data_IF_752971959420
#
_entry.id   IF_752971959420
#
_cell.length_a   1.000
_cell.length_b   1.000
_cell.length_c   1.000
_cell.angle_alpha   90.00
_cell.angle_beta   90.00
_cell.angle_gamma   90.00
#
_symmetry.space_group_name_H-M   'P 1'
#
loop_
_entity.id
_entity.type
_entity.pdbx_description
1 polymer ?
#
# COMPACT_ATOMS: atom_id res chain seq x y z
N UNK A 1 -42.17 -16.10 3.31
CA UNK A 1 -41.20 -16.52 2.69
C UNK A 1 -40.06 -15.06 2.64
N UNK A 2 -41.34 -14.12 2.05
CA UNK A 2 -40.64 -12.75 1.73
C UNK A 2 -39.81 -12.21 2.73
N UNK A 3 -40.20 -12.07 3.81
CA UNK A 3 -40.21 -11.80 5.38
C UNK A 3 -38.48 -11.95 5.66
N UNK A 4 -38.53 -13.28 5.56
CA UNK A 4 -37.24 -13.68 5.75
C UNK A 4 -35.66 -13.19 4.69
N UNK A 5 -36.07 -13.42 3.21
CA UNK A 5 -35.39 -13.16 2.35
C UNK A 5 -34.84 -11.18 2.54
N UNK A 6 -35.89 -10.91 2.66
CA UNK A 6 -35.68 -9.22 2.95
C UNK A 6 -35.03 -9.14 4.18
N UNK A 7 -35.18 -9.55 4.98
CA UNK A 7 -34.12 -9.25 6.11
C UNK A 7 -32.97 -9.94 6.32
N UNK A 8 -32.91 -10.69 5.22
CA UNK A 8 -31.16 -11.32 4.87
C UNK A 8 -30.37 -10.56 4.12
N UNK A 9 -31.18 -9.48 3.08
CA UNK A 9 -30.53 -8.53 2.05
C UNK A 9 -30.41 -7.28 2.82
N UNK A 10 -31.51 -6.57 4.08
CA UNK A 10 -31.10 -5.43 4.98
C UNK A 10 -29.88 -5.75 5.32
N UNK A 11 -29.65 -7.08 6.73
CA UNK A 11 -28.15 -7.23 6.74
C UNK A 11 -27.22 -7.32 5.69
N UNK A 12 -27.08 -7.88 4.62
CA UNK A 12 -25.79 -7.64 3.85
C UNK A 12 -26.27 -6.12 3.71
N UNK A 13 -27.12 -5.25 3.67
CA UNK A 13 -27.24 -3.93 3.09
C UNK A 13 -26.33 -3.03 4.30
N UNK A 14 -26.74 -3.39 5.21
CA UNK A 14 -25.32 -2.94 6.76
C UNK A 14 -24.02 -2.73 6.21
N UNK A 15 -23.65 -3.33 5.28
CA UNK A 15 -21.99 -2.99 4.89
C UNK A 15 -22.11 -1.81 4.45
N UNK A 16 -23.01 -1.11 3.59
CA UNK A 16 -23.31 -0.06 2.91
C UNK A 16 -23.21 1.57 4.19
N UNK A 17 -22.39 2.47 4.05
CA UNK A 17 -22.76 3.61 4.75
C UNK A 17 -24.59 4.11 5.26
N UNK A 18 -24.33 4.68 6.80
CA UNK A 18 -25.56 5.17 7.33
C UNK A 18 -26.84 5.74 6.24
N UNK A 19 -25.55 6.83 6.08
CA UNK A 19 -26.25 8.05 4.71
C UNK A 19 -26.54 7.20 3.48
N UNK A 20 -25.92 6.63 2.65
CA UNK A 20 -26.45 5.53 1.63
C UNK A 20 -27.29 5.02 1.95
N UNK A 21 -27.64 4.15 2.95
CA UNK A 21 -28.72 3.28 3.22
C UNK A 21 -30.18 4.31 3.00
N UNK A 22 -30.17 5.24 4.20
CA UNK A 22 -31.16 5.78 4.15
C UNK A 22 -31.83 6.81 2.57
N UNK A 23 -30.94 6.96 1.77
CA UNK A 23 -31.46 7.34 0.44
C UNK A 23 -31.75 6.12 -0.62
N UNK A 24 -31.17 4.89 -0.64
CA UNK A 24 -30.77 4.07 -1.91
C UNK A 24 -31.67 2.94 -1.03
N UNK A 25 -31.49 2.47 -0.15
CA UNK A 25 -31.92 1.24 0.67
C UNK A 25 -32.79 0.11 0.11
N UNK A 26 -34.16 1.55 0.43
CA UNK A 26 -35.18 1.04 -0.37
C UNK A 26 -35.64 0.26 -1.21
N UNK A 27 -35.40 1.23 -2.63
CA UNK A 27 -35.23 1.00 -3.85
C UNK A 27 -34.03 -0.12 -4.45
N UNK A 28 -32.86 -0.01 -3.67
CA UNK A 28 -31.97 -1.52 -3.97
C UNK A 28 -32.32 -2.34 -3.46
N UNK A 29 -33.24 -2.91 -2.33
CA UNK A 29 -33.73 -4.06 -1.86
C UNK A 29 -34.98 -4.20 -2.90
N UNK A 30 -35.23 -3.17 -3.32
CA UNK A 30 -36.41 -3.57 -3.97
C UNK A 30 -36.79 -4.68 -5.40
N UNK A 31 -35.59 -3.74 -5.78
CA UNK A 31 -34.26 -4.72 -6.92
C UNK A 31 -33.77 -5.92 -6.95
N UNK A 32 -33.45 -6.00 -5.61
CA UNK A 32 -32.62 -7.50 -5.19
C UNK A 32 -33.75 -8.81 -4.75
N UNK A 33 -34.89 -7.77 -4.85
CA UNK A 33 -36.03 -8.89 -4.39
C UNK A 33 -37.16 -9.00 -5.63
N UNK A 34 -37.06 -8.31 -6.33
CA UNK A 34 -37.83 -8.39 -7.92
C UNK A 34 -37.31 -9.71 -8.72
N UNK A 35 -35.69 -9.48 -8.55
CA UNK A 35 -34.68 -10.74 -9.28
C UNK A 35 -35.03 -12.03 -8.50
N UNK A 36 -35.22 -11.95 -7.44
CA UNK A 36 -34.72 -13.49 -6.19
C UNK A 36 -36.07 -14.02 -6.73
N UNK A 37 -37.13 -13.05 -6.75
CA UNK A 37 -38.61 -13.40 -6.91
C UNK A 37 -38.79 -13.74 -8.37
N UNK A 38 -38.27 -13.29 -9.53
CA UNK A 38 -38.16 -13.64 -10.87
C UNK A 38 -37.49 -15.01 -10.95
N UNK A 39 -36.43 -15.38 -10.15
CA UNK A 39 -35.51 -16.30 -10.39
C UNK A 39 -36.30 -17.98 -9.33
N UNK A 40 -37.13 -17.45 -8.63
CA UNK A 40 -38.42 -18.36 -7.64
C UNK A 40 -37.09 -18.59 -6.14
N UNK A 41 -36.02 -17.48 -6.10
CA UNK A 41 -34.66 -17.71 -5.10
C UNK A 41 -35.56 -17.42 -3.77
N UNK A 42 -35.22 -18.32 -2.73
CA UNK A 42 -35.77 -18.16 -1.14
C UNK A 42 -34.21 -17.91 -0.17
N UNK A 43 -33.17 -17.58 -0.98
CA UNK A 43 -31.99 -16.71 -0.26
C UNK A 43 -31.07 -16.37 -1.76
N UNK A 44 -30.44 -15.04 -0.93
CA UNK A 44 -29.56 -14.52 -1.85
C UNK A 44 -28.35 -15.37 -2.35
N UNK A 45 -27.56 -15.60 -3.45
CA UNK A 45 -26.78 -15.93 -3.90
C UNK A 45 -25.28 -15.60 -3.41
N UNK A 46 -24.31 -16.71 -3.16
CA UNK A 46 -22.80 -16.49 -3.20
C UNK A 46 -22.28 -15.12 -3.41
N UNK A 47 -22.60 -14.94 -5.05
CA UNK A 47 -22.27 -13.96 -5.70
C UNK A 47 -22.58 -12.21 -5.71
N UNK A 48 -24.35 -12.27 -5.11
CA UNK A 48 -24.93 -11.27 -4.47
C UNK A 48 -24.21 -11.00 -3.40
N UNK A 49 -24.18 -11.81 -2.08
CA UNK A 49 -23.04 -11.79 -1.05
C UNK A 49 -22.02 -10.66 -0.72
N UNK A 50 -21.12 -11.64 -1.69
CA UNK A 50 -20.10 -11.02 -1.93
C UNK A 50 -20.01 -9.34 -2.41
N UNK A 51 -20.73 -9.64 -3.60
CA UNK A 51 -20.54 -8.19 -4.62
C UNK A 51 -21.45 -7.25 -3.26
N UNK A 52 -22.76 -7.52 -2.60
CA UNK A 52 -22.88 -6.38 -2.44
C UNK A 52 -21.65 -6.34 -0.92
N UNK A 53 -21.15 -7.00 -0.33
CA UNK A 53 -20.09 -6.60 0.69
C UNK A 53 -18.97 -5.90 0.00
N UNK A 54 -18.42 -6.20 -1.04
CA UNK A 54 -17.36 -5.15 -2.16
C UNK A 54 -18.25 -4.32 -2.17
N UNK A 55 -18.85 -4.04 -2.65
CA UNK A 55 -19.35 -2.43 -2.78
C UNK A 55 -19.49 -1.63 -1.76
N UNK A 56 -20.28 -2.35 -0.62
CA UNK A 56 -20.46 -1.72 0.73
C UNK A 56 -19.35 -1.17 0.96
N UNK A 57 -18.28 -2.17 1.59
CA UNK A 57 -16.88 -1.68 2.01
C UNK A 57 -16.35 -0.70 0.77
N UNK A 58 -16.18 -0.77 -0.18
CA UNK A 58 -15.54 0.51 -1.31
C UNK A 58 -16.74 1.90 -0.88
N UNK A 59 -17.70 1.90 -0.66
CA UNK A 59 -18.70 2.70 -0.43
C UNK A 59 -18.14 3.60 1.15
N UNK A 60 -17.79 3.19 2.10
CA UNK A 60 -17.42 3.10 2.91
C UNK A 60 -16.08 4.03 2.94
N UNK A 61 -14.94 3.06 2.28
CA UNK A 61 -13.52 3.87 1.68
C UNK A 61 -13.91 5.02 1.30
N UNK A 62 -14.91 5.02 0.64
CA UNK A 62 -14.76 6.17 -0.27
C UNK A 62 -15.05 7.56 0.45
N UNK A 63 -15.35 7.29 1.75
CA UNK A 63 -15.22 8.63 3.07
C UNK A 63 -14.14 9.06 3.17
N UNK A 64 -13.65 7.64 3.52
CA UNK A 64 -12.38 7.96 4.39
C UNK A 64 -10.83 9.01 3.17
N UNK A 65 -11.04 7.89 1.79
CA UNK A 65 -10.27 9.02 1.10
C UNK A 65 -10.69 9.27 -0.14
N UNK A 66 -11.04 10.06 -1.08
CA UNK A 66 -11.13 10.02 -2.33
C UNK A 66 -11.15 9.38 -3.21
N UNK A 67 -11.66 8.91 -4.10
CA UNK A 67 -11.15 7.56 -5.25
C UNK A 67 -9.80 7.64 -5.54
N UNK A 68 -9.97 8.93 -6.49
CA UNK A 68 -8.74 9.45 -6.87
C UNK A 68 -7.28 9.03 -6.36
N UNK A 69 -7.33 9.86 -5.32
CA UNK A 69 -6.56 9.82 -4.21
C UNK A 69 -5.84 8.82 -4.14
N UNK A 70 -6.93 7.64 -3.56
CA UNK A 70 -7.05 6.24 -3.53
C UNK A 70 -6.40 5.22 -4.07
N UNK A 71 -6.84 5.70 -5.50
CA UNK A 71 -6.50 5.20 -7.16
C UNK A 71 -4.49 5.19 -7.21
N UNK A 72 -4.50 6.64 -7.06
CA UNK A 72 -2.91 7.09 -7.04
C UNK A 72 -2.28 6.66 -6.41
N UNK A 73 -2.11 6.82 -5.00
CA UNK A 73 -1.75 6.23 -3.57
C UNK A 73 -1.54 4.74 -3.49
N UNK A 74 -2.65 3.83 -3.92
CA UNK A 74 -2.37 2.29 -4.44
C UNK A 74 -1.52 1.81 -5.17
N UNK A 75 -1.35 3.26 -6.59
CA UNK A 75 -0.32 2.83 -7.57
C UNK A 75 1.07 3.13 -6.58
N UNK A 76 0.94 4.16 -6.13
CA UNK A 76 2.43 4.56 -5.57
C UNK A 76 3.07 3.62 -4.89
N UNK A 77 2.06 2.58 -4.00
CA UNK A 77 2.56 1.94 -2.91
C UNK A 77 2.35 0.44 -3.58
N UNK A 78 1.97 0.34 -4.40
CA UNK A 78 2.21 -1.39 -5.41
C UNK A 78 3.76 -1.23 -5.96
N UNK A 79 4.04 -0.10 -6.78
CA UNK A 79 4.73 0.19 -7.12
C UNK A 79 6.24 0.36 -6.37
N UNK A 80 6.36 1.07 -5.06
CA UNK A 80 7.04 0.93 -4.07
C UNK A 80 7.60 -0.17 -3.27
N UNK A 81 6.16 -0.81 -2.82
CA UNK A 81 6.55 -2.33 -2.70
C UNK A 81 7.26 -3.16 -2.97
N UNK A 82 6.82 -3.13 -4.18
CA UNK A 82 7.60 -4.12 -5.63
C UNK A 82 8.91 -3.84 -5.49
N UNK A 83 9.39 -2.48 -5.85
CA UNK A 83 10.38 -1.79 -6.41
C UNK A 83 11.59 -2.11 -4.83
N UNK A 84 11.08 -2.15 -3.70
CA UNK A 84 11.61 -1.88 -2.57
C UNK A 84 11.90 -3.67 -2.53
N UNK A 85 11.05 -5.03 -2.63
CA UNK A 85 10.95 -6.06 -2.20
C UNK A 85 12.16 -6.22 -3.11
N UNK A 86 11.97 -6.32 -4.65
CA UNK A 86 12.90 -6.85 -5.86
C UNK A 86 14.38 -6.16 -5.09
N UNK A 87 14.48 -5.08 -4.96
CA UNK A 87 15.89 -4.70 -4.71
C UNK A 87 16.21 -5.14 -3.22
N UNK A 88 15.39 -5.73 -2.32
CA UNK A 88 15.84 -6.63 -1.49
C UNK A 88 16.13 -7.71 -1.56
N UNK A 89 15.48 -8.25 -2.56
CA UNK A 89 15.71 -9.74 -3.13
C UNK A 89 16.83 -9.88 -3.82
N UNK A 90 17.26 -8.65 -4.62
CA UNK A 90 18.91 -9.04 -5.34
C UNK A 90 19.63 -8.99 -4.97
N UNK A 91 19.74 -7.44 -3.90
CA UNK A 91 21.01 -7.37 -2.76
C UNK A 91 20.88 -7.71 -1.76
N UNK A 92 20.38 -8.20 -0.96
CA UNK A 92 19.99 -8.88 0.30
C UNK A 92 19.74 -11.08 0.12
N UNK A 93 18.91 -11.06 -0.79
CA UNK A 93 18.59 -12.51 -0.24
C UNK A 93 19.29 -13.07 -1.75
N UNK A 94 19.64 -13.17 -2.85
CA UNK A 94 20.24 -13.44 -3.75
C UNK A 94 21.66 -12.94 -4.06
N UNK A 95 22.28 -11.94 -4.17
CA UNK A 95 23.26 -11.25 -4.14
C UNK A 95 24.87 -12.26 -4.88
N UNK A 96 24.18 -12.31 -6.17
CA UNK A 96 24.89 -13.17 -6.77
C UNK A 96 26.36 -12.34 -7.05
N UNK A 97 26.98 -11.77 -6.72
CA UNK A 97 28.03 -10.89 -6.81
C UNK A 97 28.89 -11.84 -5.30
N UNK A 98 28.54 -12.19 -4.01
CA UNK A 98 29.03 -12.84 -3.22
C UNK A 98 30.02 -13.40 -3.08
N UNK A 99 31.08 -13.67 -3.39
CA UNK A 99 31.95 -14.93 -3.59
C UNK A 99 31.21 -15.65 -2.13
N UNK A 100 31.12 -16.93 -1.82
CA UNK A 100 31.55 -17.98 -1.37
C UNK A 100 30.05 -17.67 -0.05
N UNK A 101 29.68 -18.43 0.95
CA UNK A 101 28.67 -18.28 2.12
C UNK A 101 29.50 -17.29 3.24
N UNK A 102 29.28 -15.81 2.98
CA UNK A 102 29.41 -14.93 3.99
C UNK A 102 28.52 -15.18 4.93
N UNK A 103 27.71 -16.15 5.47
CA UNK A 103 26.63 -16.17 6.26
C UNK A 103 27.95 -16.77 7.81
N UNK A 104 27.44 -16.61 8.73
CA UNK A 104 28.03 -17.36 9.83
C UNK A 104 28.36 -18.64 9.67
N UNK A 105 28.40 -19.54 9.90
CA UNK A 105 28.90 -20.77 9.95
C UNK A 105 27.26 -21.30 10.51
N UNK A 106 26.19 -20.81 10.99
CA UNK A 106 24.89 -21.52 11.39
C UNK A 106 23.86 -21.03 10.49
N UNK A 107 24.10 -20.32 9.73
CA UNK A 107 22.94 -20.15 8.47
C UNK A 107 23.15 -21.33 7.70
N UNK A 108 21.92 -21.96 7.61
CA UNK A 108 20.89 -23.13 6.49
C UNK A 108 20.09 -22.23 5.01
N UNK A 109 21.49 -21.81 3.79
CA UNK A 109 20.99 -21.74 2.84
C UNK A 109 19.37 -21.96 1.89
N UNK A 110 18.97 -21.52 1.88
CA UNK A 110 17.82 -21.88 0.90
C UNK A 110 18.34 -21.94 -0.71
N UNK A 111 18.67 -23.06 -1.02
CA UNK A 111 19.24 -22.96 -2.43
C UNK A 111 20.15 -21.80 -2.17
N UNK A 112 20.08 -20.64 -3.72
CA UNK A 112 20.44 -19.54 -3.85
C UNK A 112 20.87 -18.41 -2.91
N UNK A 113 19.98 -18.84 -2.04
CA UNK A 113 19.20 -17.54 -1.11
C UNK A 113 20.02 -17.75 0.35
N UNK A 114 19.84 -16.18 0.76
CA UNK A 114 20.63 -16.04 2.15
C UNK A 114 19.19 -16.13 2.87
N UNK A 115 18.22 -15.21 2.93
CA UNK A 115 16.84 -15.29 3.70
C UNK A 115 15.46 -15.05 2.83
N UNK A 116 14.70 -15.00 3.46
CA UNK A 116 13.28 -15.08 3.07
C UNK A 116 12.44 -13.92 1.91
N UNK A 117 13.31 -13.21 1.47
CA UNK A 117 13.01 -11.88 0.89
C UNK A 117 12.94 -12.14 -0.79
N UNK A 118 12.96 -13.57 -1.21
CA UNK A 118 12.61 -14.06 -2.62
C UNK A 118 11.18 -14.43 -2.47
N UNK A 119 10.13 -14.71 -1.59
CA UNK A 119 9.57 -15.16 -1.31
C UNK A 119 8.88 -13.28 -1.58
N UNK A 120 9.03 -12.93 -0.99
CA UNK A 120 7.73 -11.45 -0.44
C UNK A 120 8.40 -10.81 -2.24
N UNK A 121 9.52 -10.61 -2.84
CA UNK A 121 9.80 -10.25 -4.12
C UNK A 121 9.33 -10.97 -4.86
N UNK A 122 8.53 -12.45 -4.96
CA UNK A 122 8.00 -13.19 -6.06
C UNK A 122 6.33 -12.79 -5.85
N UNK A 123 5.84 -12.56 -4.52
CA UNK A 123 4.44 -12.09 -4.39
C UNK A 123 4.44 -10.63 -5.04
N UNK A 124 5.51 -10.03 -4.94
CA UNK A 124 5.16 -8.90 -5.17
C UNK A 124 5.27 -8.12 -6.29
N UNK A 125 6.03 -8.82 -7.36
CA UNK A 125 5.94 -8.79 -8.47
C UNK A 125 4.72 -9.47 -9.61
N UNK A 126 4.42 -10.77 -8.63
CA UNK A 126 3.01 -11.25 -8.99
C UNK A 126 1.74 -10.10 -9.10
N UNK A 127 1.83 -9.35 -8.03
CA UNK A 127 1.02 -8.40 -7.43
C UNK A 127 0.86 -7.28 -8.88
N UNK A 128 1.59 -7.03 -8.56
CA UNK A 128 2.45 -5.74 -10.33
C UNK A 128 2.01 -6.13 -11.55
N UNK A 129 2.50 -7.44 -11.79
CA UNK A 129 2.36 -8.20 -12.89
C UNK A 129 0.79 -8.26 -13.46
N UNK A 130 0.08 -8.97 -12.10
CA UNK A 130 -1.61 -9.23 -12.27
C UNK A 130 -2.27 -7.39 -12.15
N UNK A 131 -1.57 -6.52 -11.80
CA UNK A 131 -2.25 -5.17 -12.03
C UNK A 131 -2.09 -4.57 -13.67
N UNK A 132 -0.81 -4.79 -14.46
CA UNK A 132 -0.97 -4.32 -15.16
C UNK A 132 -1.13 -5.04 -16.33
N UNK A 133 -1.42 -6.54 -16.17
CA UNK A 133 -2.08 -7.18 -17.03
C UNK A 133 -3.96 -6.73 -17.04
N UNK A 134 -4.32 -6.03 -15.48
CA UNK A 134 -5.65 -5.86 -15.95
C UNK A 134 -6.42 -6.58 -14.84
N UNK A 135 -5.49 -7.55 -14.16
CA UNK A 135 -6.43 -8.59 -13.08
C UNK A 135 -6.14 -8.12 -11.96
N UNK A 136 -6.31 -7.29 -11.20
CA UNK A 136 -6.25 -6.31 -10.43
C UNK A 136 -6.56 -7.34 -8.83
N UNK A 137 -7.51 -8.10 -9.19
CA UNK A 137 -8.37 -8.87 -7.99
C UNK A 137 -7.72 -10.45 -7.98
N UNK A 138 -6.42 -10.30 -8.62
CA UNK A 138 -5.39 -11.50 -8.42
C UNK A 138 -4.53 -11.06 -7.79
N UNK A 139 -4.09 -9.79 -8.00
CA UNK A 139 -3.40 -8.96 -7.52
C UNK A 139 -3.54 -8.96 -5.78
N UNK A 140 -4.72 -8.22 -5.55
CA UNK A 140 -5.33 -8.46 -4.33
C UNK A 140 -5.20 -9.30 -3.28
N UNK A 141 -5.54 -10.09 -4.09
CA UNK A 141 -5.33 -12.08 -3.49
C UNK A 141 -3.92 -12.01 -3.18
N UNK A 142 -3.22 -12.06 -4.03
CA UNK A 142 -1.30 -12.38 -3.74
C UNK A 142 -0.76 -10.99 -2.83
N UNK A 143 -1.23 -9.76 -2.37
CA UNK A 143 -1.07 -8.91 -1.40
C UNK A 143 -1.60 -9.43 -0.24
N UNK A 144 -2.89 -9.95 -0.26
CA UNK A 144 -3.18 -10.39 1.05
C UNK A 144 -2.74 -11.98 1.47
N UNK A 145 -2.18 -12.67 0.47
CA UNK A 145 -0.80 -13.85 1.15
C UNK A 145 0.04 -12.94 1.31
N UNK A 146 1.00 -11.88 1.05
CA UNK A 146 1.87 -11.47 0.88
C UNK A 146 1.84 -10.69 3.17
N UNK A 147 0.90 -10.28 2.85
CA UNK A 147 0.13 -9.98 4.29
C UNK A 147 0.27 -10.96 5.92
N UNK A 148 -0.46 -12.34 5.22
CA UNK A 148 -0.24 -13.02 5.78
C UNK A 148 1.28 -14.26 5.95
N UNK A 149 1.83 -14.02 4.74
CA UNK A 149 3.52 -14.71 5.10
C UNK A 149 4.13 -13.55 5.81
N UNK A 150 3.90 -12.29 6.04
CA UNK A 150 4.94 -11.23 6.81
C UNK A 150 4.32 -11.72 8.09
N UNK A 151 3.58 -12.41 9.14
CA UNK A 151 2.98 -12.67 10.49
C UNK A 151 4.34 -13.69 11.22
N UNK A 152 4.27 -14.68 10.48
CA UNK A 152 4.85 -15.70 10.88
C UNK A 152 6.52 -15.34 11.05
N UNK A 153 7.51 -14.64 9.68
CA UNK A 153 8.31 -14.55 9.62
C UNK A 153 9.33 -14.31 10.94
N UNK A 154 8.53 -12.97 11.93
CA UNK A 154 9.43 -12.72 12.61
C UNK A 154 9.98 -13.88 14.29
N UNK A 155 9.28 -15.45 13.77
CA UNK A 155 9.41 -16.42 14.59
C UNK A 155 9.93 -17.79 13.68
N UNK A 156 10.24 -17.48 12.96
CA UNK A 156 10.89 -18.62 11.96
C UNK A 156 12.33 -18.78 11.87
N UNK A 157 12.84 -17.77 12.67
CA UNK A 157 14.18 -17.99 13.18
C UNK A 157 14.24 -18.98 14.32
N UNK A 158 13.31 -18.84 15.24
CA UNK A 158 13.06 -19.69 16.40
C UNK A 158 12.68 -20.87 15.90
N UNK A 159 11.86 -21.50 14.49
CA UNK A 159 11.30 -22.66 14.18
C UNK A 159 12.27 -23.49 13.62
N UNK A 160 13.24 -22.50 12.96
CA UNK A 160 14.34 -23.48 12.01
C UNK A 160 15.49 -22.71 11.94
N UNK A 161 16.15 -22.89 12.96
CA UNK A 161 17.51 -22.28 13.40
C UNK A 161 18.51 -22.34 12.02
N UNK A 162 18.88 -20.62 11.49
CA UNK A 162 19.48 -20.74 10.32
C UNK A 162 18.84 -20.40 9.04
N UNK A 163 17.58 -20.28 8.88
CA UNK A 163 16.61 -19.38 8.35
C UNK A 163 16.99 -18.11 8.70
N UNK A 164 17.46 -16.70 8.27
CA UNK A 164 17.55 -15.58 8.06
C UNK A 164 16.24 -15.05 7.83
N UNK A 165 15.51 -14.78 8.48
CA UNK A 165 13.71 -14.06 8.32
C UNK A 165 13.80 -12.45 7.64
N UNK A 166 13.64 -12.24 6.25
CA UNK A 166 13.11 -10.51 6.21
C UNK A 166 13.21 -9.87 7.57
N UNK A 167 14.02 -8.46 7.59
CA UNK A 167 14.18 -7.78 9.09
C UNK A 167 12.66 -7.28 8.82
N UNK A 168 12.58 -7.03 10.45
CA UNK A 168 10.97 -6.89 11.08
C UNK A 168 10.53 -5.32 10.36
N UNK A 169 11.24 -4.54 10.18
CA UNK A 169 10.66 -3.30 10.07
C UNK A 169 10.31 -3.00 8.35
N UNK A 170 11.01 -4.08 7.57
CA UNK A 170 10.94 -4.48 5.79
C UNK A 170 9.48 -4.63 6.16
N UNK A 171 9.50 -5.62 6.76
CA UNK A 171 7.99 -6.48 6.91
C UNK A 171 6.83 -5.58 7.22
N UNK A 172 7.07 -4.70 8.48
CA UNK A 172 5.82 -3.61 8.39
C UNK A 172 5.65 -2.81 7.27
N UNK A 173 6.81 -2.36 6.71
CA UNK A 173 6.86 -1.25 5.56
C UNK A 173 5.62 -2.23 4.22
N UNK A 174 6.56 -3.42 3.98
CA UNK A 174 5.82 -4.03 2.88
C UNK A 174 4.35 -4.43 3.34
N UNK A 175 3.95 -4.67 4.28
CA UNK A 175 2.70 -5.23 4.96
C UNK A 175 1.80 -3.64 4.91
N UNK A 176 2.51 -2.43 5.25
CA UNK A 176 1.86 -1.45 4.96
C UNK A 176 1.60 -0.93 3.55
N UNK A 177 2.02 -0.87 2.64
CA UNK A 177 1.87 -0.74 1.54
C UNK A 177 1.28 -1.64 0.61
N UNK A 178 1.40 -2.70 1.04
CA UNK A 178 0.43 -4.10 0.57
C UNK A 178 -1.53 -3.24 0.96
N UNK A 179 -1.45 -2.81 2.46
CA UNK A 179 -2.90 -2.55 3.25
C UNK A 179 -3.26 -1.71 1.98
N UNK A 180 -2.29 -0.46 2.12
CA UNK A 180 -2.77 0.58 0.79
C UNK A 180 -2.60 0.48 -0.44
N UNK A 181 -2.18 -0.33 -1.00
CA UNK A 181 -2.29 -0.84 -2.33
C UNK A 181 -3.59 -1.48 -2.47
N UNK A 182 -3.83 -2.59 -1.05
CA UNK A 182 -5.19 -3.43 -2.01
C UNK A 182 -6.35 -2.55 -1.50
N UNK A 183 -6.54 -1.03 -1.26
CA UNK A 183 -7.60 -0.58 -1.06
C UNK A 183 -8.16 0.20 -2.25
N UNK A 184 -6.85 1.12 -3.30
CA UNK A 184 -7.32 1.01 -4.38
C UNK A 184 -7.50 -0.08 -5.60
N UNK A 185 -7.21 0.63 -6.58
CA UNK A 185 -7.06 0.15 -7.91
C UNK A 185 -5.88 0.73 -8.93
N UNK A 186 -4.92 0.23 -8.58
CA UNK A 186 -3.44 0.89 -9.11
C UNK A 186 -3.73 1.07 -10.58
N UNK A 187 -3.09 2.44 -11.47
CA UNK A 187 -3.27 2.63 -12.68
C UNK A 187 -2.08 1.65 -13.83
N UNK A 188 -2.68 1.32 -14.84
CA UNK A 188 -2.02 0.92 -15.72
C UNK A 188 -1.02 1.64 -16.47
N UNK A 189 0.17 1.83 -17.28
CA UNK A 189 1.00 2.19 -18.26
C UNK A 189 2.47 2.26 -17.40
N UNK A 190 3.23 3.06 -18.61
CA UNK A 190 4.06 3.16 -18.25
C UNK A 190 5.15 3.85 -17.47
N UNK A 191 4.08 5.05 -16.73
CA UNK A 191 4.36 5.57 -15.44
C UNK A 191 4.16 5.02 -14.36
N UNK A 192 3.71 3.46 -14.41
CA UNK A 192 3.65 2.61 -13.20
C UNK A 192 4.98 1.44 -13.00
N UNK A 193 5.09 1.49 -14.18
CA UNK A 193 6.84 0.78 -14.54
C UNK A 193 7.58 1.54 -14.46
N UNK A 194 8.07 2.55 -15.05
CA UNK A 194 8.93 3.85 -14.48
C UNK A 194 9.36 4.34 -12.66
N UNK A 195 7.94 4.10 -11.95
CA UNK A 195 7.52 4.81 -11.00
C UNK A 195 8.25 3.10 -10.02
N UNK A 196 8.26 2.14 -10.73
CA UNK A 196 8.66 0.74 -10.21
C UNK A 196 10.23 0.53 -9.82
N UNK A 197 10.67 1.25 -10.80
CA UNK A 197 12.16 1.22 -11.41
C UNK A 197 12.72 2.31 -10.26
N UNK A 198 11.94 3.79 -10.45
CA UNK A 198 12.42 4.88 -9.58
C UNK A 198 12.67 3.87 -7.95
N UNK A 199 11.33 3.91 -7.48
CA UNK A 199 11.57 3.14 -6.39
C UNK A 199 12.41 1.96 -5.89
N UNK A 200 12.67 1.03 -6.68
CA UNK A 200 13.83 0.05 -7.03
C UNK A 200 15.19 0.79 -6.66
N UNK A 201 15.54 1.65 -7.57
CA UNK A 201 16.71 2.52 -7.68
C UNK A 201 17.23 3.58 -6.31
N UNK A 202 16.08 3.70 -5.65
CA UNK A 202 15.89 4.70 -4.42
C UNK A 202 16.51 3.59 -3.20
N UNK A 203 15.89 2.44 -3.52
CA UNK A 203 15.87 1.38 -1.88
C UNK A 203 17.29 0.92 -2.37
N UNK A 204 18.23 0.83 -3.75
CA UNK A 204 19.60 0.21 -3.98
C UNK A 204 20.26 1.19 -3.63
N UNK A 205 20.03 2.53 -3.80
CA UNK A 205 21.04 3.49 -3.36
C UNK A 205 21.09 3.30 -1.51
N UNK A 206 20.24 3.00 -0.88
CA UNK A 206 20.16 3.56 0.43
C UNK A 206 21.30 1.86 1.05
N UNK A 207 21.09 0.64 0.06
CA UNK A 207 22.27 -0.29 0.12
C UNK A 207 23.78 0.05 -0.31
N UNK A 208 23.74 0.98 -1.20
CA UNK A 208 25.10 1.62 -1.10
C UNK A 208 25.91 2.42 -0.30
N UNK A 209 25.31 2.67 0.95
CA UNK A 209 25.57 3.88 1.67
C UNK A 209 26.78 2.98 2.38
N UNK A 210 27.92 4.11 2.81
CA UNK A 210 29.35 3.90 3.20
C UNK A 210 29.70 3.17 4.09
N UNK A 211 28.57 2.25 4.59
CA UNK A 211 28.83 1.41 5.97
C UNK A 211 28.73 0.23 5.83
N UNK A 212 29.11 -0.55 4.49
CA UNK A 212 29.06 -1.60 3.96
C UNK A 212 30.11 -1.67 3.43
N UNK A 213 31.12 -2.44 3.69
CA UNK A 213 32.86 -2.94 2.92
C UNK A 213 32.49 -3.44 1.54
N UNK A 214 32.70 -3.49 0.45
CA UNK A 214 32.73 -4.11 -0.39
C UNK A 214 32.93 -5.83 -0.67
N UNK A 215 31.79 -6.22 -0.59
CA UNK A 215 32.13 -8.28 -0.70
C UNK A 215 31.25 -8.55 0.61
N UNK A 216 31.00 -7.77 1.66
CA UNK A 216 30.14 -8.01 2.50
C UNK A 216 28.43 -8.25 2.33
N UNK A 217 27.76 -8.61 2.91
CA UNK A 217 26.47 -9.43 2.87
C UNK A 217 25.92 -8.60 3.14
N UNK A 218 24.84 -8.10 3.12
CA UNK A 218 24.18 -6.61 3.24
C UNK A 218 22.73 -7.61 3.79
N UNK A 219 22.67 -7.46 4.82
CA UNK A 219 21.25 -8.37 5.66
C UNK A 219 20.33 -7.39 4.89
N UNK A 220 18.89 -7.94 5.40
CA UNK A 220 17.81 -6.71 5.01
C UNK A 220 17.83 -5.57 5.86
N UNK A 221 18.03 -5.67 7.23
CA UNK A 221 18.27 -4.52 8.31
C UNK A 221 19.31 -3.42 7.61
N UNK A 222 20.29 -3.80 6.46
CA UNK A 222 20.92 -2.46 5.73
C UNK A 222 20.13 -1.56 5.30
N UNK A 223 18.93 -2.05 4.83
CA UNK A 223 18.32 -0.92 4.71
C UNK A 223 17.77 0.09 5.65
N UNK A 224 17.72 -0.30 6.52
CA UNK A 224 17.51 0.56 7.79
C UNK A 224 18.77 1.15 8.88
N UNK A 225 19.91 0.69 8.00
CA UNK A 225 21.28 1.26 8.96
C UNK A 225 21.87 2.51 7.71
N UNK A 226 21.67 2.37 6.66
CA UNK A 226 21.74 3.83 5.29
C UNK A 226 20.57 4.68 5.38
N UNK A 227 19.84 4.96 6.86
CA UNK A 227 18.79 5.68 6.65
C UNK A 227 18.86 6.73 6.04
N UNK A 228 19.78 7.58 6.17
CA UNK A 228 20.00 8.83 5.74
C UNK A 228 18.97 8.92 3.89
N UNK A 229 19.07 7.84 3.46
CA UNK A 229 18.37 8.13 1.86
C UNK A 229 17.12 7.78 1.66
N UNK A 230 16.39 6.79 2.65
CA UNK A 230 14.96 6.84 2.73
C UNK A 230 14.90 8.15 3.50
N UNK A 231 15.18 9.22 4.97
CA UNK A 231 15.09 9.91 5.19
C UNK A 231 14.58 10.76 4.28
N UNK A 232 15.77 11.22 3.10
CA UNK A 232 16.11 12.37 2.93
C UNK A 232 14.93 12.15 1.29
N UNK A 233 14.84 10.88 0.72
CA UNK A 233 13.86 10.73 -0.42
C UNK A 233 12.20 11.10 0.50
N UNK A 234 12.18 10.89 1.94
CA UNK A 234 10.99 11.15 2.36
C UNK A 234 10.60 12.27 2.54
N UNK A 235 11.83 13.28 3.38
CA UNK A 235 11.81 14.86 3.30
C UNK A 235 11.45 15.22 2.00
N UNK A 236 12.47 15.75 0.67
CA UNK A 236 11.99 15.71 -0.63
C UNK A 236 10.41 15.33 -0.93
N UNK A 237 10.00 14.19 -0.51
CA UNK A 237 8.42 14.31 -1.11
C UNK A 237 7.70 14.92 -0.33
N UNK A 238 7.88 15.20 1.07
CA UNK A 238 7.30 15.86 2.28
C UNK A 238 7.19 17.24 1.74
N UNK A 239 8.54 17.94 1.03
CA UNK A 239 8.47 19.13 0.86
C UNK A 239 7.60 19.27 -0.92
N UNK A 240 7.70 18.61 -1.23
CA UNK A 240 7.06 18.48 -2.57
C UNK A 240 5.25 18.03 -2.52
N UNK A 241 5.24 17.56 -1.33
CA UNK A 241 3.95 17.58 -1.23
C UNK A 241 3.34 18.76 -0.90
N UNK A 242 4.03 19.56 -0.17
CA UNK A 242 3.79 21.04 0.58
C UNK A 242 3.85 22.34 -0.32
N UNK A 243 4.76 21.77 -1.05
CA UNK A 243 4.94 22.73 -2.88
C UNK A 243 3.25 22.41 -3.52
N UNK A 244 3.17 21.15 -3.89
CA UNK A 244 1.84 21.25 -4.37
C UNK A 244 0.37 21.69 -3.09
N UNK A 245 0.73 21.55 -1.92
CA UNK A 245 -0.44 22.24 -1.50
C UNK A 245 -0.49 23.32 -1.39
N UNK A 246 0.65 24.15 -1.43
CA UNK A 246 0.96 25.88 -1.57
C UNK A 246 0.51 26.28 -2.91
N UNK A 247 0.44 25.42 -4.20
CA UNK A 247 0.16 25.40 -5.72
C UNK A 247 -1.54 24.80 -5.71
N UNK A 248 -2.10 24.60 -4.16
CA UNK A 248 -2.77 24.38 -4.66
C UNK A 248 -3.90 22.80 -5.30
N UNK A 249 -2.92 22.29 -5.41
CA UNK A 249 -3.25 20.95 -5.99
C UNK A 249 -3.39 19.61 -5.32
N UNK A 250 -4.23 19.57 -4.12
CA UNK A 250 -4.40 19.13 -3.32
C UNK A 250 -4.57 17.55 -3.38
N UNK A 251 -5.09 16.85 -4.58
CA UNK A 251 -5.07 15.45 -4.76
C UNK A 251 -3.65 14.91 -4.83
N UNK A 252 -2.83 15.89 -5.46
CA UNK A 252 -1.49 15.45 -5.77
C UNK A 252 -0.82 15.37 -4.44
N UNK A 253 -0.88 16.28 -3.18
CA UNK A 253 -0.41 16.58 -2.18
C UNK A 253 -0.39 15.51 -0.98
N UNK A 254 -2.05 15.53 -1.13
CA UNK A 254 -2.37 14.31 -0.83
C UNK A 254 -2.04 12.39 -0.93
N UNK A 255 -1.84 12.77 -2.34
CA UNK A 255 -1.68 11.37 -2.77
C UNK A 255 -0.12 10.70 -2.47
N UNK A 256 0.70 12.05 -2.71
CA UNK A 256 1.78 11.79 -2.02
C UNK A 256 2.21 11.42 -0.05
N UNK A 257 1.40 12.39 0.42
CA UNK A 257 1.38 12.06 1.92
C UNK A 257 0.71 10.51 2.16
N UNK A 258 -0.67 10.15 1.59
CA UNK A 258 -0.43 9.00 1.89
C UNK A 258 0.03 7.99 1.27
N UNK A 259 1.16 7.73 0.27
CA UNK A 259 2.27 7.15 -0.54
C UNK A 259 3.19 6.49 0.94
N UNK A 260 3.48 8.10 1.71
CA UNK A 260 4.44 8.24 2.86
C UNK A 260 4.00 7.25 4.01
N UNK A 261 3.00 7.15 4.37
CA UNK A 261 1.85 6.64 5.99
C UNK A 261 3.20 5.64 5.94
N UNK A 262 3.36 4.42 4.91
CA UNK A 262 4.01 3.42 5.48
C UNK A 262 4.90 3.08 5.74
N UNK A 263 5.93 4.31 5.14
CA UNK A 263 7.28 4.56 5.71
C UNK A 263 7.19 5.58 7.14
N UNK A 264 6.46 6.37 7.19
CA UNK A 264 6.21 6.65 8.47
C UNK A 264 6.26 6.29 9.49
N UNK A 265 4.99 5.18 9.56
CA UNK A 265 4.65 4.51 10.13
C UNK A 265 6.02 3.44 10.70
N UNK A 266 6.23 2.89 9.83
CA UNK A 266 8.12 1.96 9.91
C UNK A 266 8.88 2.64 10.57
N UNK A 267 9.25 3.70 10.22
CA UNK A 267 9.99 4.91 10.96
C UNK A 267 9.67 4.89 12.48
N UNK A 268 8.32 5.38 12.85
CA UNK A 268 8.18 5.44 14.47
C UNK A 268 8.24 4.04 14.84
N UNK A 269 7.64 3.05 14.66
CA UNK A 269 7.90 1.47 15.01
C UNK A 269 9.52 1.45 15.04
N UNK A 270 10.49 1.75 14.18
CA UNK A 270 11.93 1.79 14.50
C UNK A 270 12.37 2.25 15.48
N UNK A 271 11.88 3.65 15.81
CA UNK A 271 12.59 4.32 16.94
C UNK A 271 11.81 4.27 18.26
N UNK A 272 10.84 3.46 18.54
CA UNK A 272 9.70 3.01 19.51
C UNK A 272 10.62 1.61 20.20
N UNK A 273 11.43 0.93 19.10
CA UNK A 273 12.67 -0.03 19.37
C UNK A 273 13.60 -0.30 19.34
N UNK A 274 13.95 1.43 19.31
CA UNK A 274 15.35 1.89 19.76
C UNK A 274 16.33 1.86 18.46
N UNK A 275 16.00 1.07 17.10
CA UNK A 275 16.48 0.46 16.36
C UNK A 275 17.03 1.57 15.13
N UNK A 276 16.47 3.19 15.29
CA UNK A 276 17.12 4.52 14.85
C UNK A 276 17.30 5.41 16.10
N UNK A 277 18.77 5.32 15.79
CA UNK A 277 18.92 6.15 17.38
C UNK A 277 20.31 7.89 16.55
N UNK A 278 20.55 7.41 15.60
CA UNK A 278 21.62 8.36 15.14
C UNK A 278 20.86 9.32 14.10
N UNK A 279 20.43 9.05 13.38
CA UNK A 279 20.42 10.41 12.38
C UNK A 279 18.78 10.60 12.19
N UNK A 280 18.62 11.83 12.58
CA UNK A 280 16.89 12.74 12.86
C UNK A 280 15.99 11.85 13.79
N UNK A 281 15.16 12.75 14.31
CA UNK A 281 13.58 11.97 14.65
C UNK A 281 12.45 11.36 14.48
N UNK A 282 11.90 10.47 13.97
CA UNK A 282 10.63 10.06 13.63
C UNK A 282 9.63 10.82 13.23
N UNK A 283 10.03 12.00 14.38
CA UNK A 283 9.05 12.86 14.60
C UNK A 283 8.84 13.84 13.16
N UNK A 284 10.26 13.85 12.64
CA UNK A 284 9.83 14.87 10.81
C UNK A 284 9.29 14.76 10.08
N UNK A 285 8.98 13.44 10.00
CA UNK A 285 8.20 12.48 9.10
C UNK A 285 6.98 12.35 9.41
N UNK A 286 6.77 11.57 10.91
CA UNK A 286 5.66 11.15 10.89
C UNK A 286 4.18 12.06 11.46
N UNK A 287 4.93 13.37 12.43
CA UNK A 287 3.89 13.78 12.50
C UNK A 287 3.52 14.80 11.11
N UNK A 288 4.21 15.50 10.06
CA UNK A 288 4.12 15.98 9.03
C UNK A 288 2.84 14.68 8.07
N UNK A 289 3.04 13.52 8.16
CA UNK A 289 2.63 12.73 7.34
C UNK A 289 1.00 12.56 8.23
N UNK A 290 1.00 12.30 9.20
CA UNK A 290 -0.21 12.49 10.33
C UNK A 290 -1.23 13.55 10.38
N UNK A 291 -0.81 14.86 10.04
CA UNK A 291 -1.50 15.70 9.99
C UNK A 291 -1.86 15.75 8.60
N UNK A 292 -1.42 15.80 7.21
CA UNK A 292 -1.66 15.19 5.84
C UNK A 292 -2.86 14.54 5.94
N UNK A 293 -2.91 12.86 6.91
CA UNK A 293 -3.56 12.20 6.50
C UNK A 293 -4.89 12.75 7.26
N UNK A 294 -4.47 13.49 8.53
CA UNK A 294 -6.28 13.84 9.17
C UNK A 294 -6.37 14.75 8.10
N UNK A 295 -5.80 16.06 7.59
CA UNK A 295 -6.30 16.68 6.24
C UNK A 295 -7.01 16.22 5.40
N UNK A 296 -6.76 15.15 4.59
CA UNK A 296 -6.99 14.23 3.78
C UNK A 296 -8.31 13.86 4.08
N UNK A 297 -8.77 13.43 5.17
CA UNK A 297 -9.47 12.24 5.93
C UNK A 297 -10.96 13.57 6.03
N UNK A 298 -10.78 14.55 6.54
CA UNK A 298 -11.39 15.87 6.83
C UNK A 298 -11.91 16.36 5.63
N UNK A 299 -11.11 16.25 4.68
CA UNK A 299 -11.51 17.06 3.23
C UNK A 299 -12.29 15.98 2.82
N UNK A 300 -11.81 14.27 2.19
CA UNK A 300 -12.58 13.57 1.98
C UNK A 300 -14.44 13.14 2.72
N UNK A 301 -14.76 13.79 3.83
CA UNK A 301 -15.53 13.35 4.54
C UNK A 301 -16.05 15.07 4.03
N UNK A 302 -15.99 15.67 3.65
CA UNK A 302 -16.60 17.49 3.26
C UNK A 302 -16.40 18.21 4.68
N UNK A 303 -16.03 18.21 5.40
CA UNK A 303 -15.61 18.41 6.41
C UNK A 303 -14.58 19.52 6.47
N UNK A 304 -13.67 19.24 5.27
CA UNK A 304 -12.77 20.78 5.24
C UNK A 304 -13.03 20.71 3.68
N UNK A 305 -13.26 22.67 3.22
CA UNK A 305 -13.53 22.69 1.82
C UNK A 305 -12.06 23.55 2.09
N UNK A 306 -11.18 22.99 0.74
CA UNK A 306 -10.20 23.56 0.52
C UNK A 306 -10.62 24.27 -0.69
N UNK A 307 -9.34 25.59 -0.94
CA UNK A 307 -9.70 26.58 -2.14
C UNK A 307 -9.14 25.73 -3.50
N UNK A 308 -9.83 25.31 -4.32
CA UNK A 308 -9.60 24.89 -5.37
C UNK A 308 -8.83 26.00 -6.35
N UNK A 309 -7.79 25.83 -7.67
CA UNK A 309 -7.48 26.41 -8.13
C UNK A 309 -8.78 26.65 -9.36
N UNK A 310 -9.00 28.32 -9.37
CA UNK A 310 -10.50 28.38 -10.40
C UNK A 310 -9.62 28.35 -11.45
N UNK A 311 -10.37 26.99 -12.23
CA UNK A 311 -9.55 26.98 -13.80
C UNK A 311 -10.64 28.44 -14.29
N UNK A 312 -9.89 28.92 -14.61
CA UNK A 312 -10.03 30.22 -15.43
C UNK A 312 -10.22 29.88 -16.62
N UNK A 313 -11.64 29.73 -16.35
CA UNK A 313 -12.01 29.20 -18.01
C UNK A 313 -12.06 30.82 -18.98
N UNK A 314 -11.58 29.97 -20.02
CA UNK A 314 -10.86 30.88 -21.13
C UNK A 314 -12.51 31.77 -21.55
N UNK A 315 -12.30 32.98 -21.10
CA UNK A 315 -13.52 33.42 -21.32
C UNK A 315 -13.03 34.18 -23.00
N UNK A 316 -12.60 33.58 -23.60
CA UNK A 316 -11.97 33.93 -25.08
C UNK A 316 -12.13 32.56 -26.08
N UNK A 317 -13.34 32.85 -26.56
CA UNK A 317 -13.98 32.18 -27.44
C UNK A 317 -15.42 32.56 -27.64
N UNK A 318 -15.93 34.06 -28.22
CA UNK A 318 -17.28 33.98 -28.86
C UNK A 318 -16.68 34.91 -29.25
N UNK A 319 -15.68 35.41 -30.37
CA UNK A 319 -15.76 36.41 -31.59
C UNK A 319 -15.31 35.48 -32.89
N UNK A 320 -16.27 35.30 -33.58
CA UNK A 320 -16.16 35.24 -34.54
C UNK A 320 -17.15 34.32 -35.23
#
# INVERSE_FOLDING_TARGET
MRSALEARYRRLLAWYPKQWRVMHEDAFLGTLLDVADAEHRGTPTRDECTSIMVHGVAARLDRLVVPEIRNAGSTIALTAGTGIAVTEFVISSWAPWLAGNPAPGSLTQIGPFYDTGFVFAGLWMIALIAALSGRWAVGRVVLVLSIAAAIPMPFLYRLTPGIWPVDNATLVLLVGFALVAIVGRPRRGVFTGGAFVGWGLLAALAYCTPSFPYGQWASSRSLWSGVGMFWYGALVLLATAVGFALTRRWNTAFTIVLSLTPLAVTFAANEIQGIVIQNGTAAAITIPVGIGVLLLFLYSSGRLILPTRTRRRSLFKSVR
#
